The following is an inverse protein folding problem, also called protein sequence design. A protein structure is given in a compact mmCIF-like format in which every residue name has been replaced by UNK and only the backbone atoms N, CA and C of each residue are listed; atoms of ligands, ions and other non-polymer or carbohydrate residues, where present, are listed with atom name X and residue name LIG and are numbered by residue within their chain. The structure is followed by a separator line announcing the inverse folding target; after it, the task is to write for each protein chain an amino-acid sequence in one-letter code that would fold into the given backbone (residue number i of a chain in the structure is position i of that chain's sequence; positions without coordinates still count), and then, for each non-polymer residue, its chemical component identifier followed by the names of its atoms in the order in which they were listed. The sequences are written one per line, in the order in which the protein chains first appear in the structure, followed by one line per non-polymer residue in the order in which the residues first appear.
data_IF_954378573062
#
_entry.id   IF_954378573062
#
_cell.length_a   1.000
_cell.length_b   1.000
_cell.length_c   1.000
_cell.angle_alpha   90.00
_cell.angle_beta   90.00
_cell.angle_gamma   90.00
#
_symmetry.space_group_name_H-M   'P 1'
#
loop_
_entity.id
_entity.type
_entity.pdbx_description
1 polymer ?
#
# COMPACT_ATOMS: atom_id res chain seq x y z
N UNK A 1 -4.76 -29.19 -1.41
CA UNK A 1 -3.96 -28.41 -0.76
C UNK A 1 -3.85 -27.37 -1.17
N UNK A 2 -3.85 -26.33 -0.22
CA UNK A 2 -3.96 -24.98 -0.66
C UNK A 2 -2.33 -24.59 -0.25
N UNK A 3 -1.36 -23.91 -1.66
CA UNK A 3 0.03 -23.48 -1.46
C UNK A 3 0.23 -22.36 -0.54
N UNK A 4 -1.05 -22.29 0.00
CA UNK A 4 -0.61 -20.62 1.23
C UNK A 4 -0.24 -21.19 2.27
N UNK A 5 -0.09 -22.83 2.91
CA UNK A 5 0.13 -23.74 4.19
C UNK A 5 1.65 -23.85 3.83
N UNK A 6 2.24 -23.69 2.77
CA UNK A 6 3.99 -23.99 2.74
C UNK A 6 4.83 -22.79 3.19
N UNK A 7 5.26 -23.54 4.19
CA UNK A 7 6.30 -22.25 5.38
C UNK A 7 7.46 -22.86 5.07
N UNK A 8 7.82 -23.44 3.96
CA UNK A 8 9.39 -23.38 3.99
C UNK A 8 10.40 -22.39 3.90
N UNK A 9 11.28 -22.15 4.05
CA UNK A 9 12.63 -21.05 4.18
C UNK A 9 12.53 -20.71 2.93
N UNK A 10 12.62 -21.48 1.69
CA UNK A 10 12.99 -21.14 0.38
C UNK A 10 11.86 -20.62 0.22
N UNK A 11 10.73 -20.52 0.23
CA UNK A 11 9.31 -19.76 -0.19
C UNK A 11 8.93 -18.85 0.48
N UNK A 12 9.32 -18.29 2.42
CA UNK A 12 9.34 -17.41 2.57
C UNK A 12 10.12 -16.53 1.98
N UNK A 13 11.34 -16.70 1.68
CA UNK A 13 12.59 -16.05 1.17
C UNK A 13 11.93 -15.56 -0.12
N UNK A 14 11.37 -16.25 -1.12
CA UNK A 14 11.28 -16.33 -2.54
C UNK A 14 9.47 -15.26 -2.17
N UNK A 15 9.03 -15.22 -1.17
CA UNK A 15 8.08 -14.51 -1.24
C UNK A 15 8.07 -13.23 -0.42
N UNK A 16 9.31 -13.01 0.03
CA UNK A 16 9.97 -11.47 0.29
C UNK A 16 10.59 -11.05 -0.86
N UNK A 17 11.17 -11.40 -2.04
CA UNK A 17 11.82 -11.00 -3.07
C UNK A 17 10.47 -10.31 -4.14
N UNK A 18 9.57 -11.33 -3.84
CA UNK A 18 7.87 -11.03 -4.67
C UNK A 18 7.73 -9.66 -3.99
N UNK A 19 7.73 -9.43 -2.62
CA UNK A 19 6.98 -8.27 -2.06
C UNK A 19 7.86 -7.29 -2.13
N UNK A 20 9.12 -7.11 -2.26
CA UNK A 20 10.43 -5.75 -2.55
C UNK A 20 10.24 -5.94 -4.47
N UNK A 21 9.83 -6.66 -5.07
CA UNK A 21 9.76 -6.26 -6.45
C UNK A 21 8.29 -5.90 -6.64
N UNK A 22 7.39 -5.99 -5.84
CA UNK A 22 6.03 -5.40 -6.22
C UNK A 22 6.18 -3.85 -5.64
N UNK A 23 7.01 -3.70 -4.83
CA UNK A 23 7.51 -2.16 -4.30
C UNK A 23 8.00 -1.12 -5.73
N UNK A 24 9.28 -1.92 -6.74
CA UNK A 24 8.92 -0.99 -7.59
C UNK A 24 8.03 -1.13 -9.23
N UNK A 25 7.19 -2.05 -8.93
CA UNK A 25 6.36 -2.66 -10.07
C UNK A 25 5.35 -1.15 -9.75
N UNK A 26 4.61 -0.70 -11.57
CA UNK A 26 3.51 0.28 -11.22
C UNK A 26 1.78 0.06 -9.89
N UNK A 27 1.45 0.93 -10.16
CA UNK A 27 0.46 1.03 -8.91
C UNK A 27 -0.53 0.42 -10.03
N UNK A 28 -1.61 -0.64 -9.91
CA UNK A 28 -2.00 -1.72 -10.56
C UNK A 28 -3.88 -1.55 -9.81
N UNK A 29 -5.04 -1.89 -10.78
CA UNK A 29 -6.37 -2.07 -10.05
C UNK A 29 -6.76 -2.87 -10.63
N UNK A 30 -7.52 -3.68 -10.08
CA UNK A 30 -8.51 -4.38 -10.46
C UNK A 30 -10.05 -3.93 -11.50
N UNK A 31 -9.81 -4.57 -12.85
CA UNK A 31 -10.74 -4.04 -13.84
C UNK A 31 -12.48 -5.26 -12.82
N UNK A 32 -12.95 -4.04 -12.29
CA UNK A 32 -14.33 -5.21 -11.93
C UNK A 32 -15.12 -5.77 -13.09
N UNK A 33 -15.65 -5.08 -13.95
CA UNK A 33 -16.24 -5.74 -15.20
C UNK A 33 -15.38 -7.24 -15.58
N UNK A 34 -14.42 -7.42 -15.32
CA UNK A 34 -13.12 -8.44 -16.57
C UNK A 34 -12.63 -9.31 -14.77
N UNK A 35 -12.47 -9.16 -14.31
CA UNK A 35 -11.76 -9.68 -12.52
C UNK A 35 -9.74 -8.98 -13.24
N UNK A 36 -9.40 -8.93 -14.59
CA UNK A 36 -8.25 -8.43 -14.47
C UNK A 36 -7.42 -7.10 -13.88
N UNK A 37 -5.95 -7.63 -13.78
CA UNK A 37 -5.49 -6.75 -13.27
C UNK A 37 -4.94 -5.26 -14.15
N UNK A 38 -5.01 -4.48 -14.14
CA UNK A 38 -4.51 -3.07 -15.06
C UNK A 38 -3.68 -2.25 -14.69
N UNK A 39 -2.64 -1.72 -14.79
CA UNK A 39 -1.69 -0.64 -14.65
C UNK A 39 -2.69 0.52 -14.28
N UNK A 40 -2.80 1.20 -13.27
CA UNK A 40 -3.25 2.85 -13.41
C UNK A 40 -2.23 3.47 -13.89
N UNK A 41 -2.79 4.91 -14.80
CA UNK A 41 -2.37 5.34 -15.50
C UNK A 41 -1.66 6.76 -15.15
N UNK A 42 -0.57 6.84 -15.24
CA UNK A 42 0.17 8.01 -14.05
C UNK A 42 0.28 7.71 -12.68
N UNK A 43 0.03 6.11 -12.63
CA UNK A 43 -0.20 5.93 -10.76
C UNK A 43 1.24 5.82 -10.03
N UNK A 44 2.48 6.12 -10.97
CA UNK A 44 4.02 5.98 -10.53
C UNK A 44 3.93 4.15 -9.94
N UNK A 45 4.70 3.84 -9.30
CA UNK A 45 5.39 2.83 -8.64
C UNK A 45 4.48 2.98 -7.50
N UNK A 46 4.08 1.47 -6.80
CA UNK A 46 3.98 1.37 -5.49
C UNK A 46 4.19 2.19 -4.37
N UNK A 47 5.32 1.99 -4.22
CA UNK A 47 6.55 2.64 -3.44
C UNK A 47 6.77 4.24 -3.44
N UNK A 48 6.59 4.72 -4.23
CA UNK A 48 5.88 6.21 -4.49
C UNK A 48 4.33 6.55 -3.72
N UNK A 49 3.48 5.32 -4.22
CA UNK A 49 1.95 5.59 -3.91
C UNK A 49 2.46 5.09 -2.53
N UNK A 50 2.93 4.41 -1.36
CA UNK A 50 3.09 4.13 -0.18
C UNK A 50 3.39 5.39 0.75
N UNK A 51 4.56 5.70 0.06
CA UNK A 51 4.90 7.48 0.42
C UNK A 51 4.15 8.40 0.44
N UNK A 52 3.54 8.62 -0.36
CA UNK A 52 2.75 9.76 -0.35
C UNK A 52 1.51 9.27 0.36
N UNK A 53 0.85 8.00 0.83
CA UNK A 53 -0.43 7.61 1.13
C UNK A 53 0.35 7.91 3.31
N UNK A 54 1.58 7.78 3.46
CA UNK A 54 2.13 7.74 4.30
C UNK A 54 2.25 9.10 4.96
N UNK A 55 2.72 10.41 4.18
CA UNK A 55 2.34 11.37 4.37
C UNK A 55 0.87 12.15 4.60
N UNK A 56 -0.21 11.66 4.03
CA UNK A 56 -1.36 11.82 3.96
C UNK A 56 -1.39 11.37 5.74
N UNK A 57 -1.91 10.57 5.72
CA UNK A 57 -1.53 10.06 7.16
C UNK A 57 -1.00 10.63 8.76
N UNK A 58 0.02 10.64 8.46
CA UNK A 58 1.06 12.02 9.36
C UNK A 58 0.45 13.25 9.16
N UNK A 59 0.24 13.68 8.20
CA UNK A 59 -0.30 15.36 7.90
C UNK A 59 -1.98 15.64 8.59
N UNK A 60 -2.76 14.08 8.35
CA UNK A 60 -4.01 14.34 8.87
C UNK A 60 -4.16 13.76 10.67
N UNK A 61 -2.77 13.34 11.05
CA UNK A 61 -2.58 12.81 12.70
C UNK A 61 -2.50 14.18 13.12
N UNK A 62 -1.46 15.44 12.41
CA UNK A 62 -0.82 16.44 13.11
C UNK A 62 -2.02 17.54 12.74
N UNK A 63 -2.77 17.70 12.18
CA UNK A 63 -4.29 18.22 11.96
C UNK A 63 -4.99 17.86 13.38
N UNK A 64 -5.80 16.65 13.59
CA UNK A 64 -5.99 16.07 14.57
C UNK A 64 -5.52 16.61 15.90
N UNK A 65 -4.74 16.05 16.05
CA UNK A 65 -3.45 16.44 17.54
C UNK A 65 -3.41 18.44 17.61
N UNK A 66 -3.75 19.13 16.27
CA UNK A 66 -3.87 20.55 16.38
C UNK A 66 -5.03 21.36 16.85
N UNK A 67 -6.23 20.10 16.41
CA UNK A 67 -7.46 20.76 16.46
C UNK A 67 -7.71 20.10 18.33
N UNK A 68 -7.24 19.04 18.74
CA UNK A 68 -6.80 18.39 19.60
C UNK A 68 -6.72 19.31 20.66
N UNK A 69 -5.75 20.29 20.82
CA UNK A 69 -4.92 21.28 21.65
C UNK A 69 -5.29 22.86 21.90
N UNK A 70 -5.83 22.98 20.20
CA UNK A 70 -6.89 24.26 20.29
C UNK A 70 -7.91 24.36 20.58
N UNK A 71 -8.67 24.20 21.98
CA UNK A 71 -9.41 23.87 22.24
C UNK A 71 -10.86 24.90 22.31
N UNK A 72 -11.26 24.84 20.36
CA UNK A 72 -12.45 25.59 20.27
C UNK A 72 -12.88 23.97 20.07
N UNK A 73 -14.07 23.63 20.75
CA UNK A 73 -15.28 23.07 20.82
C UNK A 73 -16.27 24.12 20.26
N UNK A 74 -16.83 24.16 18.97
CA UNK A 74 -17.59 25.00 18.98
C UNK A 74 -19.06 24.33 19.85
#
# INVERSE_FOLDING_TARGET
MASVDVATKQNLDDLMKVGEGLLDSPVSRVNSDTGGVEPVTNGGTNREALKRFAKQLADERKLRESNCTDGRVL
#
